data_IF_904186484342
#
_entry.id   IF_904186484342
#
_cell.length_a   1.000
_cell.length_b   1.000
_cell.length_c   1.000
_cell.angle_alpha   90.00
_cell.angle_beta   90.00
_cell.angle_gamma   90.00
#
_symmetry.space_group_name_H-M   'P 1'
#
loop_
_entity.id
_entity.type
_entity.pdbx_description
1 polymer ?
#
# COMPACT_ATOMS: atom_id res chain seq x y z
N UNK A 1 10.75 -20.66 -10.94
CA UNK A 1 11.52 -19.98 -11.81
C UNK A 1 10.97 -18.78 -12.21
N UNK A 2 11.68 -17.30 -11.32
CA UNK A 2 11.24 -16.23 -11.77
C UNK A 2 11.08 -16.15 -13.16
N UNK A 3 9.41 -14.63 -13.35
CA UNK A 3 8.85 -14.19 -14.54
C UNK A 3 9.21 -12.95 -14.87
N UNK A 4 9.91 -12.47 -15.77
CA UNK A 4 10.14 -10.82 -16.38
C UNK A 4 8.62 -10.46 -17.12
N UNK A 5 7.82 -9.42 -16.39
CA UNK A 5 7.15 -9.00 -16.98
C UNK A 5 7.93 -8.04 -18.01
N UNK A 6 6.58 -7.92 -19.21
CA UNK A 6 7.44 -7.50 -20.19
C UNK A 6 6.01 -6.54 -20.87
N UNK A 7 6.48 -5.67 -21.76
CA UNK A 7 5.94 -4.26 -21.94
C UNK A 7 5.67 -4.48 -23.91
N UNK A 8 4.79 -3.95 -24.69
CA UNK A 8 4.93 -3.63 -25.64
C UNK A 8 5.72 -2.16 -26.11
N UNK A 9 5.94 -2.24 -27.45
CA UNK A 9 6.82 -0.60 -27.56
C UNK A 9 5.04 0.36 -27.14
N UNK A 10 4.37 0.29 -27.63
CA UNK A 10 2.71 1.16 -27.12
C UNK A 10 2.52 1.13 -25.50
N UNK A 11 3.05 0.85 -24.72
CA UNK A 11 3.25 0.86 -23.52
C UNK A 11 2.18 -0.48 -22.74
N UNK A 12 1.61 -1.49 -23.65
CA UNK A 12 1.02 -2.30 -23.31
C UNK A 12 1.30 -3.13 -22.69
N UNK A 13 1.16 -4.25 -21.40
CA UNK A 13 1.49 -5.43 -20.49
C UNK A 13 1.43 -6.19 -21.56
N UNK A 14 2.36 -7.28 -21.52
CA UNK A 14 2.49 -8.31 -22.36
C UNK A 14 2.47 -9.19 -21.23
N UNK A 15 2.07 -11.11 -21.64
CA UNK A 15 3.07 -12.18 -20.97
C UNK A 15 3.86 -12.28 -20.45
N UNK A 16 4.26 -12.30 -19.55
CA UNK A 16 5.58 -12.17 -18.57
C UNK A 16 6.41 -13.44 -19.03
N UNK A 17 7.65 -12.95 -19.62
CA UNK A 17 8.40 -14.39 -19.87
C UNK A 17 9.79 -14.49 -19.30
N UNK A 18 10.86 -15.36 -19.73
CA UNK A 18 11.36 -16.13 -18.97
C UNK A 18 12.74 -15.40 -18.72
N UNK A 19 13.56 -14.89 -17.66
CA UNK A 19 14.73 -14.73 -17.30
C UNK A 19 15.96 -14.34 -18.54
N UNK A 20 16.00 -15.39 -19.09
CA UNK A 20 16.90 -16.10 -19.68
C UNK A 20 16.55 -15.25 -21.22
N UNK A 21 15.42 -15.49 -21.40
CA UNK A 21 15.13 -14.68 -22.72
C UNK A 21 14.88 -13.23 -22.82
N UNK A 22 14.38 -12.31 -21.90
CA UNK A 22 14.78 -11.35 -21.51
C UNK A 22 15.99 -10.72 -21.81
N UNK A 23 16.97 -11.36 -20.88
CA UNK A 23 18.37 -11.09 -21.18
C UNK A 23 18.69 -11.64 -22.61
N UNK A 24 18.52 -12.45 -23.28
CA UNK A 24 18.85 -12.24 -25.09
C UNK A 24 17.95 -11.22 -25.88
N UNK A 25 17.16 -10.63 -25.43
CA UNK A 25 16.68 -9.32 -26.17
C UNK A 25 17.07 -8.15 -25.74
N UNK A 26 17.69 -8.03 -24.73
CA UNK A 26 18.37 -6.63 -24.28
C UNK A 26 19.49 -6.94 -24.91
N UNK A 27 20.35 -8.25 -25.12
CA UNK A 27 21.70 -8.17 -25.75
C UNK A 27 21.53 -7.77 -27.20
N UNK A 28 20.31 -8.68 -27.81
CA UNK A 28 20.28 -8.20 -29.13
C UNK A 28 19.16 -6.63 -29.73
N UNK A 29 19.41 -5.98 -28.48
CA UNK A 29 18.92 -4.58 -28.65
C UNK A 29 17.25 -4.56 -28.77
N UNK A 30 16.56 -6.29 -28.68
CA UNK A 30 15.39 -5.92 -28.84
C UNK A 30 14.09 -5.56 -27.79
N UNK A 31 14.97 -5.38 -26.57
CA UNK A 31 13.96 -4.91 -24.97
C UNK A 31 14.77 -3.92 -24.73
N UNK A 32 14.57 -3.36 -23.63
CA UNK A 32 15.19 -1.95 -22.91
C UNK A 32 14.80 -2.24 -21.77
N UNK A 33 15.51 -2.71 -20.98
CA UNK A 33 15.38 -3.06 -19.16
C UNK A 33 15.50 -1.49 -18.89
N UNK A 34 13.75 -1.84 -17.64
CA UNK A 34 13.72 -0.96 -16.90
C UNK A 34 13.04 -1.50 -15.97
N UNK A 35 12.81 -0.39 -14.64
CA UNK A 35 12.10 -0.58 -13.11
C UNK A 35 10.77 0.33 -13.08
N UNK A 36 10.07 -0.27 -12.71
CA UNK A 36 8.80 0.33 -12.49
C UNK A 36 9.03 1.25 -10.52
N UNK A 37 8.22 1.97 -10.22
CA UNK A 37 8.15 2.44 -8.97
C UNK A 37 8.12 1.66 -7.86
N UNK A 38 7.57 0.44 -8.32
CA UNK A 38 8.20 -0.91 -6.89
C UNK A 38 9.16 -1.74 -7.08
N UNK A 39 10.32 -1.02 -7.93
CA UNK A 39 11.58 -1.61 -7.79
C UNK A 39 11.41 -2.66 -9.08
N UNK A 40 10.42 -3.73 -9.27
CA UNK A 40 10.01 -4.29 -9.99
C UNK A 40 11.09 -4.60 -11.58
N UNK A 41 11.52 -5.12 -11.43
CA UNK A 41 12.78 -4.68 -13.25
C UNK A 41 11.44 -5.57 -14.18
N UNK A 42 11.46 -5.08 -15.06
CA UNK A 42 10.90 -5.80 -16.19
C UNK A 42 11.12 -5.23 -17.84
N UNK A 43 11.14 -5.61 -18.82
CA UNK A 43 11.38 -5.23 -20.26
C UNK A 43 10.33 -4.63 -21.18
N UNK A 44 10.85 -3.87 -22.15
CA UNK A 44 9.30 -3.07 -22.68
C UNK A 44 10.29 -3.26 -24.16
N UNK A 45 9.49 -4.24 -25.14
CA UNK A 45 10.06 -4.60 -26.34
C UNK A 45 10.10 -3.06 -27.23
N UNK A 46 10.97 -3.58 -28.46
CA UNK A 46 10.99 -2.08 -29.45
C UNK A 46 10.70 -2.13 -30.60
N UNK A 47 10.34 -3.62 -30.88
CA UNK A 47 9.52 -3.84 -31.84
C UNK A 47 8.59 -4.49 -31.64
N UNK A 48 7.18 -4.34 -32.82
CA UNK A 48 5.84 -5.38 -32.61
C UNK A 48 6.31 -6.69 -31.72
N UNK A 49 5.53 -6.96 -30.93
CA UNK A 49 5.42 -8.48 -30.60
C UNK A 49 5.41 -9.28 -31.65
N UNK A 50 5.55 -11.05 -31.50
CA UNK A 50 4.99 -11.81 -32.68
C UNK A 50 3.49 -12.36 -32.23
N UNK A 51 2.75 -11.89 -31.01
CA UNK A 51 1.98 -12.48 -30.51
C UNK A 51 1.82 -11.23 -29.22
N UNK A 52 0.25 -11.37 -28.93
CA UNK A 52 -0.13 -10.17 -27.98
C UNK A 52 -1.46 -10.94 -26.97
N UNK A 53 -1.59 -12.09 -27.03
CA UNK A 53 -2.13 -13.29 -26.60
C UNK A 53 -1.81 -13.13 -24.87
N UNK A 54 -2.60 -12.84 -24.03
CA UNK A 54 -2.88 -13.15 -22.87
C UNK A 54 -3.27 -13.90 -21.62
N UNK A 55 -2.65 -14.94 -20.60
CA UNK A 55 -3.88 -15.53 -20.18
C UNK A 55 -4.28 -15.09 -19.15
N UNK A 56 -5.25 -15.16 -17.68
CA UNK A 56 -5.64 -14.32 -16.90
C UNK A 56 -4.43 -14.30 -15.94
N UNK A 57 -4.25 -12.87 -15.22
CA UNK A 57 -3.34 -12.88 -14.15
C UNK A 57 -4.12 -12.44 -13.35
N UNK A 58 -4.43 -12.71 -11.83
CA UNK A 58 -4.82 -12.41 -11.04
C UNK A 58 -4.34 -11.41 -9.72
N UNK A 59 -4.74 -10.61 -9.30
CA UNK A 59 -4.28 -9.58 -7.89
C UNK A 59 -5.32 -10.27 -7.09
N UNK A 60 -4.65 -10.62 -5.88
CA UNK A 60 -5.38 -10.54 -4.34
C UNK A 60 -4.81 -9.85 -3.68
N UNK A 61 -6.21 -9.21 -2.36
CA UNK A 61 -5.59 -8.19 -1.78
C UNK A 61 -6.75 -8.69 -0.54
N UNK A 62 -5.35 -8.63 0.38
CA UNK A 62 -5.89 -8.77 2.27
C UNK A 62 -5.84 -7.19 2.71
N UNK A 63 -6.84 -6.97 3.30
CA UNK A 63 -6.76 -5.44 3.52
C UNK A 63 -7.07 -5.29 4.68
N UNK A 64 -5.91 -4.93 5.64
CA UNK A 64 -5.66 -4.45 6.85
C UNK A 64 -6.06 -3.56 7.52
N UNK A 65 -5.55 -3.13 8.74
CA UNK A 65 -5.69 -1.83 9.64
C UNK A 65 -4.23 -1.31 9.70
N UNK A 66 -3.07 -2.17 10.08
CA UNK A 66 -2.05 -1.70 10.13
C UNK A 66 -0.65 -2.53 8.75
N UNK A 67 -1.20 -3.56 8.14
CA UNK A 67 -0.68 -3.90 7.15
C UNK A 67 -1.50 -4.47 6.67
N UNK A 68 -1.67 -4.58 5.03
CA UNK A 68 -1.79 -5.16 3.49
C UNK A 68 -1.23 -6.23 2.95
N UNK A 69 -1.64 -7.34 2.63
CA UNK A 69 -1.10 -8.31 1.80
C UNK A 69 -1.14 -8.41 0.40
N UNK A 70 -0.56 -8.24 -0.65
CA UNK A 70 -1.06 -8.29 -2.41
C UNK A 70 -0.05 -9.61 -2.69
N UNK A 71 -0.53 -10.29 -3.54
CA UNK A 71 -0.86 -11.53 -4.30
C UNK A 71 -0.35 -11.31 -5.51
N UNK A 72 0.55 -11.43 -6.94
CA UNK A 72 -0.26 -11.54 -8.28
C UNK A 72 -0.01 -12.81 -8.38
N UNK A 73 -1.07 -13.17 -9.21
CA UNK A 73 -0.95 -15.20 -9.72
C UNK A 73 -1.19 -15.12 -10.55
N UNK A 74 -0.53 -16.16 -11.58
CA UNK A 74 -1.13 -16.97 -13.10
C UNK A 74 -1.87 -18.25 -12.64
N UNK A 75 -1.90 -18.83 -13.62
CA UNK A 75 -2.76 -20.40 -13.09
C UNK A 75 -0.85 -21.24 -13.25
N UNK A 76 0.06 -20.91 -13.18
CA UNK A 76 1.21 -21.99 -13.65
C UNK A 76 2.24 -21.06 -12.45
N UNK A 77 2.57 -19.90 -12.46
CA UNK A 77 3.47 -19.12 -11.32
C UNK A 77 2.79 -18.27 -10.21
N UNK A 78 3.25 -18.03 -9.43
CA UNK A 78 3.32 -16.96 -8.50
C UNK A 78 4.20 -16.34 -9.34
N UNK A 79 3.50 -14.43 -9.50
CA UNK A 79 4.86 -13.47 -9.72
C UNK A 79 5.21 -12.70 -8.96
N UNK A 80 4.27 -12.22 -8.14
CA UNK A 80 4.73 -11.12 -6.93
C UNK A 80 4.30 -11.17 -5.70
N UNK A 81 4.92 -11.11 -4.32
CA UNK A 81 4.17 -10.66 -3.27
C UNK A 81 4.74 -9.28 -2.53
N UNK A 82 3.44 -9.22 -1.95
CA UNK A 82 3.94 -7.56 -0.90
C UNK A 82 3.26 -7.75 0.40
N UNK A 83 4.29 -7.68 1.18
CA UNK A 83 3.79 -6.90 2.87
C UNK A 83 3.93 -5.09 2.22
N UNK A 84 2.46 -4.56 2.80
CA UNK A 84 2.34 -3.26 2.91
C UNK A 84 2.42 -2.92 4.24
N UNK A 85 3.22 -1.73 4.81
CA UNK A 85 3.13 -1.07 6.09
C UNK A 85 2.26 0.01 5.46
N UNK A 86 1.02 0.05 6.88
CA UNK A 86 0.11 0.91 5.85
C UNK A 86 0.03 2.22 6.88
N UNK A 87 -0.30 3.37 6.62
CA UNK A 87 0.13 4.79 7.18
C UNK A 87 -0.49 5.04 8.00
N UNK A 88 -1.48 3.83 8.83
CA UNK A 88 -2.48 4.31 9.37
C UNK A 88 -2.37 5.09 10.85
N UNK A 89 -1.66 4.44 11.96
CA UNK A 89 -1.18 4.74 12.98
C UNK A 89 -0.74 6.32 13.11
N UNK A 90 0.04 6.49 12.33
CA UNK A 90 1.09 7.94 12.08
C UNK A 90 -0.11 8.94 11.68
N UNK A 91 -0.93 8.78 10.32
CA UNK A 91 -2.11 9.24 10.08
C UNK A 91 -3.12 10.01 11.38
N UNK A 92 -3.30 9.03 11.73
CA UNK A 92 -4.15 8.85 13.80
C UNK A 92 -3.74 10.08 14.47
N UNK A 93 -2.37 9.77 14.92
CA UNK A 93 -1.40 10.87 15.38
C UNK A 93 -1.20 11.94 14.71
N UNK A 94 -1.19 12.09 13.85
CA UNK A 94 -1.12 13.71 13.23
C UNK A 94 -2.37 14.54 13.20
N UNK A 95 -3.64 13.59 13.06
CA UNK A 95 -4.73 14.39 13.31
C UNK A 95 -5.28 14.74 14.38
N UNK A 96 -4.95 13.80 15.85
CA UNK A 96 -4.73 14.28 17.08
C UNK A 96 -3.81 15.44 17.09
N UNK A 97 -2.89 15.28 17.37
CA UNK A 97 -1.77 16.52 17.73
C UNK A 97 -2.11 17.42 16.52
N UNK A 98 -3.23 17.56 15.56
CA UNK A 98 -3.44 18.61 14.98
C UNK A 98 -4.96 19.14 15.80
N UNK A 99 -5.65 18.25 16.04
CA UNK A 99 -6.87 18.97 17.14
C UNK A 99 -6.32 19.14 18.36
N UNK A 100 -5.31 18.43 18.71
CA UNK A 100 -4.79 19.40 20.09
C UNK A 100 -4.32 20.73 19.50
N UNK A 101 -3.73 21.14 19.06
CA UNK A 101 -3.09 22.20 18.15
C UNK A 101 -3.74 23.18 18.21
N UNK A 102 -5.00 22.62 17.70
CA UNK A 102 -6.04 23.72 17.08
C UNK A 102 -6.98 24.12 18.43
N UNK A 103 -6.93 23.12 18.95
CA UNK A 103 -7.84 23.20 20.53
C UNK A 103 -7.11 24.44 21.69
N UNK A 104 -5.48 23.83 22.11
CA UNK A 104 -4.75 24.74 22.60
C UNK A 104 -4.98 26.40 22.59
N UNK A 105 -4.79 26.50 20.62
CA UNK A 105 -4.96 27.78 20.34
C UNK A 105 -5.94 28.22 20.83
N UNK A 106 -7.24 28.07 20.38
CA UNK A 106 -8.51 28.23 21.03
C UNK A 106 -8.75 28.59 22.49
N UNK A 107 -8.18 27.84 23.03
CA UNK A 107 -7.86 28.05 24.78
C UNK A 107 -7.62 29.25 25.07
N UNK A 108 -6.00 29.88 24.33
CA UNK A 108 -5.67 30.78 24.69
C UNK A 108 -5.99 32.23 24.37
N UNK A 109 -7.29 31.72 23.00
CA UNK A 109 -7.94 33.13 22.82
C UNK A 109 -8.95 33.57 24.03
N UNK A 110 -9.37 32.26 24.62
CA UNK A 110 -10.79 32.64 25.56
C UNK A 110 -10.20 33.86 27.26
N UNK A 111 -10.35 35.23 26.81
CA UNK A 111 -10.19 35.63 27.93
C UNK A 111 -11.71 34.59 28.81
N UNK A 112 -11.43 34.22 29.78
CA UNK A 112 -11.64 33.49 31.06
C UNK A 112 -12.97 34.55 32.17
N UNK A 113 -12.11 35.63 32.23
CA UNK A 113 -12.64 36.81 33.18
C UNK A 113 -14.01 37.35 32.45
N UNK A 114 -14.24 37.38 31.28
CA UNK A 114 -15.48 38.02 30.53
C UNK A 114 -16.37 36.96 30.67
N UNK A 115 -18.11 37.07 30.96
CA UNK A 115 -19.33 36.42 31.01
C UNK A 115 -19.37 35.47 29.24
N UNK A 116 -19.63 33.73 30.00
CA UNK A 116 -19.96 33.36 28.56
C UNK A 116 -19.99 33.72 27.63
N UNK A 117 -21.26 34.46 27.49
CA UNK A 117 -21.32 35.46 25.82
C UNK A 117 -20.81 36.05 25.32
N UNK A 118 -19.72 36.84 26.05
CA UNK A 118 -18.95 37.46 25.62
C UNK A 118 -17.51 37.12 25.25
N UNK A 119 -17.45 35.66 25.59
CA UNK A 119 -15.92 35.07 25.54
C UNK A 119 -15.68 34.79 23.60
N UNK A 120 -14.97 34.81 23.34
CA UNK A 120 -14.22 34.32 22.20
C UNK A 120 -14.61 32.83 21.73
N UNK A 121 -15.35 32.31 21.64
CA UNK A 121 -15.59 30.89 22.24
C UNK A 121 -16.24 30.65 20.55
N UNK A 122 -15.55 29.28 19.95
CA UNK A 122 -16.65 28.97 18.80
C UNK A 122 -17.41 28.27 19.15
N UNK A 123 -18.79 28.90 18.46
CA UNK A 123 -20.19 28.57 18.33
C UNK A 123 -19.78 26.64 17.55
N UNK A 124 -20.82 25.69 18.00
CA UNK A 124 -21.17 24.40 17.42
C UNK A 124 -21.75 24.86 15.92
N UNK A 125 -20.74 24.21 15.01
CA UNK A 125 -21.55 24.31 13.77
C UNK A 125 -21.48 23.08 13.13
N UNK A 126 -23.24 22.65 13.65
CA UNK A 126 -23.69 21.29 13.13
C UNK A 126 -23.49 21.11 11.85
N UNK A 127 -24.17 22.27 11.21
CA UNK A 127 -25.08 22.59 9.58
C UNK A 127 -23.23 22.19 8.67
N UNK A 128 -22.34 22.58 9.28
CA UNK A 128 -20.80 21.91 8.25
C UNK A 128 -20.55 20.31 7.89
N UNK A 129 -21.39 19.63 8.41
CA UNK A 129 -21.27 18.41 8.83
C UNK A 129 -22.14 17.37 7.17
N UNK A 130 -21.81 18.33 6.31
CA UNK A 130 -22.97 18.10 4.60
C UNK A 130 -22.41 17.00 4.10
N UNK A 131 -21.11 16.19 4.35
CA UNK A 131 -20.73 15.31 3.31
C UNK A 131 -20.37 13.86 4.17
N UNK A 132 -20.54 12.65 3.42
CA UNK A 132 -20.02 11.22 4.19
C UNK A 132 -18.79 11.41 3.40
N UNK A 133 -17.57 11.66 4.57
CA UNK A 133 -16.28 11.76 4.60
C UNK A 133 -15.64 10.35 4.76
N UNK A 134 -14.96 9.43 4.03
CA UNK A 134 -14.07 8.92 4.46
C UNK A 134 -13.23 9.07 5.34
N UNK A 135 -12.65 8.85 6.47
CA UNK A 135 -11.49 8.63 7.32
C UNK A 135 -10.34 8.86 7.36
N UNK A 136 -9.39 10.12 7.23
CA UNK A 136 -8.36 10.12 6.42
C UNK A 136 -7.11 9.11 6.68
N UNK A 137 -7.00 8.28 7.90
CA UNK A 137 -6.19 7.23 7.95
C UNK A 137 -6.80 5.71 7.43
N UNK A 138 -8.06 5.83 7.00
CA UNK A 138 -8.37 4.93 5.75
C UNK A 138 -8.56 4.88 4.70
N UNK A 139 -8.51 6.22 4.26
CA UNK A 139 -7.97 6.63 2.74
C UNK A 139 -6.51 6.59 2.28
N UNK A 140 -6.14 7.39 3.87
CA UNK A 140 -4.72 7.03 3.19
C UNK A 140 -4.24 5.43 3.21
N UNK A 141 -4.88 4.40 3.78
CA UNK A 141 -4.34 2.94 4.17
C UNK A 141 -4.77 2.39 2.36
N UNK A 142 -6.02 2.41 2.04
CA UNK A 142 -6.40 2.19 0.85
C UNK A 142 -5.68 2.84 -0.54
N UNK A 143 -5.38 4.59 -0.37
CA UNK A 143 -4.80 4.72 -1.31
C UNK A 143 -2.90 3.94 -1.59
N UNK A 144 -2.38 3.63 -0.38
CA UNK A 144 -1.51 2.62 -0.89
C UNK A 144 -2.02 1.26 -0.91
N UNK A 145 -2.55 0.83 -1.06
CA UNK A 145 -3.31 -0.56 -1.74
C UNK A 145 -3.46 0.05 -3.31
N UNK A 146 -4.27 0.78 -3.09
CA UNK A 146 -4.85 1.37 -4.77
C UNK A 146 -3.47 2.09 -5.17
N UNK A 147 -2.49 2.55 -4.92
CA UNK A 147 -0.90 2.76 -5.45
C UNK A 147 0.07 1.49 -6.11
N UNK A 148 -0.26 0.56 -5.56
CA UNK A 148 0.85 -0.77 -5.60
C UNK A 148 -0.23 -1.46 -6.92
N UNK A 149 -1.31 -1.33 -6.52
CA UNK A 149 -2.08 -2.19 -7.55
C UNK A 149 -1.87 -1.05 -9.11
N UNK A 150 -2.61 -0.19 -8.64
CA UNK A 150 -2.10 0.68 -10.18
C UNK A 150 -0.41 0.82 -10.94
N UNK A 151 0.15 0.46 -9.91
CA UNK A 151 1.86 0.06 -10.77
C UNK A 151 1.79 -1.05 -10.82
N UNK A 152 1.32 -2.34 -10.37
CA UNK A 152 1.16 -3.83 -11.24
C UNK A 152 0.43 -3.63 -12.58
N UNK A 153 -0.59 -3.14 -12.59
CA UNK A 153 -1.23 -3.58 -13.69
C UNK A 153 -0.79 -2.79 -14.89
N UNK A 154 0.28 -1.64 -14.66
CA UNK A 154 0.66 -1.22 -16.02
C UNK A 154 1.91 -2.05 -16.15
N UNK A 155 2.52 -3.20 -15.49
CA UNK A 155 3.39 -4.43 -16.01
C UNK A 155 3.11 -5.19 -16.17
N UNK A 156 1.53 -5.94 -15.75
CA UNK A 156 1.17 -7.40 -15.50
C UNK A 156 -0.32 -6.74 -16.50
N UNK A 157 -0.60 -8.07 -17.40
CA UNK A 157 -2.40 -8.05 -18.01
C UNK A 157 -2.78 -8.51 -17.03
N UNK A 158 -3.78 -7.58 -15.68
CA UNK A 158 -4.33 -8.52 -15.01
C UNK A 158 -5.97 -7.98 -15.38
N UNK A 159 -6.55 -9.62 -15.33
CA UNK A 159 -7.73 -9.21 -15.67
C UNK A 159 -8.47 -9.28 -14.72
N UNK A 160 -8.16 -9.74 -13.43
CA UNK A 160 -8.54 -9.89 -12.34
C UNK A 160 -8.34 -9.38 -10.55
N UNK A 161 -9.22 -8.87 -9.74
CA UNK A 161 -9.10 -8.55 -8.79
C UNK A 161 -9.65 -9.27 -7.99
N UNK A 162 -9.23 -9.94 -7.05
CA UNK A 162 -9.80 -10.52 -5.46
C UNK A 162 -9.46 -9.49 -4.32
N UNK A 163 -10.48 -9.01 -3.59
CA UNK A 163 -10.39 -8.28 -2.15
C UNK A 163 -11.09 -9.25 -1.31
N UNK A 164 -10.24 -9.47 -0.06
CA UNK A 164 -11.15 -8.97 0.96
C UNK A 164 -11.82 -8.66 1.81
N UNK A 165 -13.19 -9.17 1.93
CA UNK A 165 -14.52 -8.27 2.47
C UNK A 165 -14.56 -8.54 3.85
N UNK A 166 -14.75 -7.35 4.56
CA UNK A 166 -15.24 -7.82 5.97
C UNK A 166 -16.29 -6.74 6.15
N UNK A 167 -17.30 -8.12 6.61
CA UNK A 167 -18.71 -7.33 7.79
C UNK A 167 -18.62 -7.30 8.51
N UNK A 168 -18.46 -6.24 9.32
CA UNK A 168 -18.31 -5.79 10.43
C UNK A 168 -20.18 -4.95 11.04
N UNK A 169 -20.21 -5.73 11.97
CA UNK A 169 -21.75 -5.60 12.47
C UNK A 169 -21.18 -4.98 13.85
N UNK A 170 -21.04 -3.72 13.86
CA UNK A 170 -20.67 -2.64 14.90
C UNK A 170 -21.65 -2.82 15.59
N UNK A 171 -23.26 -3.14 15.70
CA UNK A 171 -24.38 -3.22 16.73
C UNK A 171 -23.94 -4.31 17.65
N UNK A 172 -23.90 -5.50 16.67
CA UNK A 172 -23.53 -6.12 17.82
C UNK A 172 -22.15 -6.93 18.27
N UNK A 173 -20.92 -6.16 17.83
CA UNK A 173 -19.59 -6.03 18.47
C UNK A 173 -19.41 -4.80 19.47
N UNK A 174 -20.47 -4.09 19.37
CA UNK A 174 -20.23 -2.92 20.60
C UNK A 174 -20.44 -2.90 22.04
N UNK A 175 -21.32 -4.29 21.89
CA UNK A 175 -21.43 -4.40 23.62
C UNK A 175 -22.04 -3.86 24.24
N UNK A 176 -22.86 -2.48 23.16
CA UNK A 176 -24.17 -1.85 24.09
C UNK A 176 -25.37 -2.72 24.16
N UNK A 177 -26.11 -2.79 25.40
CA UNK A 177 -26.98 -3.23 25.92
C UNK A 177 -28.34 -2.50 24.96
N UNK A 178 -29.49 -3.75 24.04
CA UNK A 178 -29.88 -3.12 23.42
C UNK A 178 -29.86 -2.58 21.84
N UNK A 179 -28.44 -2.69 21.62
CA UNK A 179 -28.20 -2.57 19.92
C UNK A 179 -29.33 -3.75 19.16
N UNK A 180 -29.85 -2.86 17.98
CA UNK A 180 -30.31 -4.51 17.38
C UNK A 180 -29.22 -3.74 15.89
N UNK A 181 -29.06 -5.01 15.64
CA UNK A 181 -27.82 -5.10 13.93
C UNK A 181 -28.79 -4.27 12.99
N UNK A 182 -27.78 -3.88 11.96
CA UNK A 182 -28.29 -2.52 11.07
C UNK A 182 -28.73 -1.24 11.41
N UNK A 183 -28.42 -0.74 12.63
CA UNK A 183 -28.05 0.59 13.01
C UNK A 183 -27.01 1.67 12.42
N UNK A 184 -25.77 1.06 12.99
CA UNK A 184 -24.34 1.27 13.33
C UNK A 184 -23.91 1.72 11.59
N UNK A 185 -22.99 2.44 11.67
CA UNK A 185 -21.86 2.22 10.13
C UNK A 185 -20.50 1.64 10.57
N UNK A 186 -19.95 1.02 10.08
CA UNK A 186 -18.52 0.84 10.01
C UNK A 186 -17.35 1.83 9.16
N UNK A 187 -16.23 1.96 10.08
CA UNK A 187 -15.43 3.16 9.29
C UNK A 187 -14.99 2.09 8.25
N UNK A 188 -14.91 1.00 8.44
CA UNK A 188 -13.69 -0.13 7.66
C UNK A 188 -14.54 -0.22 6.24
N UNK A 189 -15.96 -0.61 6.74
CA UNK A 189 -16.89 -1.23 5.49
C UNK A 189 -17.35 -0.18 4.71
N UNK A 190 -17.16 1.35 5.20
CA UNK A 190 -17.07 2.31 3.91
C UNK A 190 -15.70 2.60 3.22
N UNK A 191 -14.91 2.08 3.67
CA UNK A 191 -13.41 2.28 3.24
C UNK A 191 -13.34 1.25 2.38
N UNK A 192 -13.48 -0.03 2.79
CA UNK A 192 -13.92 -1.33 1.30
C UNK A 192 -14.69 -0.90 0.40
N UNK A 193 -15.62 -0.06 0.28
CA UNK A 193 -16.86 0.23 -0.87
C UNK A 193 -16.07 1.24 -1.22
N UNK A 194 -15.26 2.40 -0.83
CA UNK A 194 -14.42 3.22 -2.06
C UNK A 194 -13.43 2.56 -2.63
N UNK A 195 -12.58 1.51 -1.84
CA UNK A 195 -11.73 0.95 -2.17
C UNK A 195 -11.94 0.04 -3.34
N UNK A 196 -12.65 -0.81 -3.23
CA UNK A 196 -13.38 -1.62 -4.18
C UNK A 196 -13.96 -0.61 -6.16
N UNK A 197 -14.76 0.76 -5.59
CA UNK A 197 -15.32 1.03 -6.78
C UNK A 197 -13.94 2.03 -7.56
N UNK A 198 -12.55 2.34 -6.92
CA UNK A 198 -11.44 2.90 -7.09
C UNK A 198 -10.78 1.78 -8.19
N UNK A 199 -10.58 0.22 -7.55
CA UNK A 199 -9.73 -0.87 -7.96
C UNK A 199 -11.05 -1.24 -9.32
N UNK A 200 -12.43 -1.45 -9.37
CA UNK A 200 -13.17 -1.37 -10.27
C UNK A 200 -12.61 -0.80 -11.76
N UNK A 201 -12.02 0.26 -11.51
CA UNK A 201 -11.49 1.18 -12.66
C UNK A 201 -10.03 0.80 -13.30
N UNK A 202 -9.78 -0.38 -12.57
CA UNK A 202 -8.34 -1.42 -13.38
C UNK A 202 -8.37 -2.35 -13.60
N UNK A 203 -9.23 -3.30 -13.44
CA UNK A 203 -9.69 -4.10 -13.69
C UNK A 203 -11.38 -4.86 -12.26
N UNK A 204 -11.31 -5.89 -13.42
CA UNK A 204 -13.13 -6.60 -12.78
C UNK A 204 -12.41 -7.18 -11.07
N UNK A 205 -13.87 -6.56 -10.47
CA UNK A 205 -13.01 -6.90 -8.65
C UNK A 205 -13.77 -7.90 -8.65
N UNK A 206 -14.03 -9.01 -7.62
CA UNK A 206 -14.16 -9.90 -6.62
C UNK A 206 -14.23 -9.83 -5.19
N UNK A 207 -14.97 -9.84 -4.89
CA UNK A 207 -15.30 -9.79 -3.12
C UNK A 207 -15.30 -11.67 -2.44
N UNK A 208 -14.42 -11.55 -1.75
CA UNK A 208 -14.15 -13.08 -0.67
C UNK A 208 -14.60 -12.20 0.97
N UNK A 209 -14.54 -13.71 1.37
CA UNK A 209 -14.48 -13.65 3.27
C UNK A 209 -13.46 -13.54 3.28
N UNK A 210 -13.20 -13.49 4.31
CA UNK A 210 -12.35 -14.13 5.47
C UNK A 210 -11.93 -15.79 5.76
N UNK A 211 -13.34 -16.13 5.63
CA UNK A 211 -13.20 -17.96 5.77
C UNK A 211 -12.79 -18.43 4.69
N UNK A 212 -13.26 -18.19 3.72
CA UNK A 212 -13.48 -18.49 2.46
C UNK A 212 -11.43 -18.34 2.02
N UNK A 213 -10.82 -17.14 2.49
CA UNK A 213 -9.37 -17.47 2.43
C UNK A 213 -8.93 -18.48 2.63
N UNK A 214 -9.05 -18.29 4.34
CA UNK A 214 -8.54 -19.47 5.22
C UNK A 214 -8.92 -20.52 4.62
N UNK A 215 -9.87 -21.13 4.16
CA UNK A 215 -9.92 -22.87 3.42
C UNK A 215 -9.04 -22.84 2.60
N UNK A 216 -9.34 -21.78 1.62
CA UNK A 216 -8.19 -22.05 0.08
C UNK A 216 -7.31 -22.15 0.39
N UNK A 217 -6.55 -20.90 1.51
CA UNK A 217 -5.12 -21.09 1.96
C UNK A 217 -4.92 -22.59 2.39
N UNK A 218 -5.47 -23.14 3.35
CA UNK A 218 -5.31 -24.77 3.90
C UNK A 218 -5.31 -25.40 2.66
N UNK A 219 -5.79 -25.40 1.54
CA UNK A 219 -6.03 -26.39 0.51
C UNK A 219 -4.62 -25.89 -0.23
N UNK A 220 -4.04 -25.03 -0.29
CA UNK A 220 -3.07 -24.61 -1.24
C UNK A 220 -1.83 -24.59 -0.60
N UNK A 221 -1.48 -25.07 1.00
CA UNK A 221 -0.73 -25.40 2.08
C UNK A 221 0.09 -24.26 2.17
N UNK A 222 -0.35 -22.95 2.18
CA UNK A 222 0.21 -21.82 2.23
C UNK A 222 0.44 -21.62 3.83
N UNK A 223 1.92 -21.54 4.06
CA UNK A 223 1.95 -21.16 5.59
C UNK A 223 1.55 -19.83 6.11
N UNK A 224 1.04 -19.80 7.30
CA UNK A 224 0.76 -18.39 7.70
C UNK A 224 1.28 -17.81 9.37
N UNK A 225 1.89 -16.93 9.73
CA UNK A 225 2.46 -16.46 10.87
C UNK A 225 1.74 -16.42 12.09
N UNK A 226 2.06 -16.48 12.92
CA UNK A 226 1.08 -15.98 14.36
C UNK A 226 2.01 -14.68 14.70
N UNK A 227 2.57 -13.84 14.07
CA UNK A 227 3.56 -12.79 13.91
C UNK A 227 2.68 -11.79 12.92
N UNK A 228 1.19 -11.26 12.96
CA UNK A 228 1.53 -9.87 11.99
C UNK A 228 2.28 -8.81 11.74
N UNK A 229 2.87 -8.55 12.13
CA UNK A 229 3.93 -7.76 12.30
C UNK A 229 5.27 -7.65 11.70
N UNK A 230 4.96 -9.25 11.29
CA UNK A 230 6.42 -9.80 10.84
C UNK A 230 6.61 -9.51 9.29
N UNK A 231 7.56 -8.78 9.31
CA UNK A 231 7.61 -8.57 7.36
C UNK A 231 8.06 -9.55 6.78
N UNK A 232 7.55 -10.39 6.47
CA UNK A 232 7.54 -11.44 5.64
C UNK A 232 6.64 -12.04 5.04
N UNK A 233 6.61 -13.16 4.11
CA UNK A 233 5.46 -13.18 3.07
C UNK A 233 4.62 -14.15 3.75
N UNK A 234 4.50 -14.83 5.11
CA UNK A 234 3.92 -15.64 5.76
C UNK A 234 2.92 -14.99 6.43
N UNK A 235 3.42 -13.58 6.83
CA UNK A 235 1.96 -12.69 7.89
C UNK A 235 1.39 -12.29 6.62
N UNK A 236 1.03 -12.04 5.61
CA UNK A 236 -0.50 -10.77 5.24
C UNK A 236 -0.03 -11.57 3.17
N UNK A 237 0.98 -11.97 2.83
CA UNK A 237 1.68 -11.89 1.02
C UNK A 237 0.54 -12.88 0.86
N UNK A 238 1.03 -14.57 1.61
CA UNK A 238 -0.01 -16.13 1.33
C UNK A 238 -1.12 -15.02 1.41
N UNK A 239 -2.08 -14.73 2.26
CA UNK A 239 -3.05 -14.30 2.32
C UNK A 239 -3.84 -13.39 0.75
N UNK A 240 -2.95 -12.86 0.30
CA UNK A 240 -2.82 -12.16 -0.89
C UNK A 240 -3.00 -13.05 -1.88
N UNK A 241 -2.07 -14.60 -2.17
CA UNK A 241 -1.86 -15.28 -3.00
C UNK A 241 -2.77 -16.05 -2.82
N UNK A 242 -3.32 -16.83 -1.77
CA UNK A 242 -4.96 -17.13 -1.35
C UNK A 242 -5.92 -16.74 -2.20
N UNK A 243 -6.25 -15.79 -2.10
CA UNK A 243 -7.19 -14.86 -2.70
C UNK A 243 -6.75 -14.62 -4.30
N UNK A 244 -6.00 -14.29 -5.03
CA UNK A 244 -5.28 -14.31 -6.46
C UNK A 244 -6.28 -15.86 -6.91
N UNK A 245 -5.65 -16.69 -6.23
CA UNK A 245 -5.97 -18.10 -6.90
C UNK A 245 -7.56 -18.66 -7.41
N UNK A 246 -8.53 -17.79 -6.15
CA UNK A 246 -9.88 -17.74 -6.53
C UNK A 246 -9.84 -17.39 -8.65
N UNK A 247 -9.50 -17.15 -8.86
CA UNK A 247 -9.50 -16.93 -10.59
C UNK A 247 -9.46 -18.45 -11.61
N UNK A 248 -8.47 -19.59 -10.70
CA UNK A 248 -8.27 -20.67 -11.13
C UNK A 248 -8.88 -21.50 -10.26
N UNK A 249 -9.45 -21.43 -9.38
CA UNK A 249 -10.18 -22.28 -8.53
C UNK A 249 -11.46 -21.87 -8.21
N UNK A 250 -12.36 -22.94 -7.90
CA UNK A 250 -13.47 -22.97 -7.60
C UNK A 250 -13.76 -23.72 -7.02
N UNK A 251 -14.60 -23.54 -5.18
CA UNK A 251 -15.11 -24.44 -4.91
C UNK A 251 -16.67 -25.02 -5.33
N UNK A 252 -16.77 -25.86 -6.01
CA UNK A 252 -18.14 -26.45 -6.41
C UNK A 252 -18.19 -27.89 -5.85
N UNK A 253 -20.23 -28.22 -5.32
CA UNK A 253 -20.49 -29.32 -5.67
C UNK A 253 -20.01 -30.52 -6.27
N UNK A 254 -20.00 -31.37 -5.65
CA UNK A 254 -19.92 -32.78 -6.81
C UNK A 254 -20.81 -33.74 -6.18
N UNK A 255 -21.55 -34.60 -7.21
CA UNK A 255 -22.31 -36.01 -6.76
C UNK A 255 -22.08 -36.41 -7.86
N UNK A 256 -21.37 -38.39 -7.37
CA UNK A 256 -20.68 -39.17 -8.14
C UNK A 256 -21.35 -40.28 -7.26
N UNK A 257 -21.34 -41.68 -7.76
CA UNK A 257 -21.24 -42.74 -7.23
C UNK A 257 -21.14 -43.12 -5.64
N UNK A 258 -20.12 -42.30 -5.55
CA UNK A 258 -19.67 -42.80 -4.10
C UNK A 258 -20.08 -41.72 -3.08
N UNK A 259 -20.67 -40.91 -3.56
CA UNK A 259 -21.90 -39.59 -2.45
C UNK A 259 -21.41 -38.54 -2.85
N UNK A 260 -22.11 -37.63 -2.42
CA UNK A 260 -22.05 -36.07 -2.32
C UNK A 260 -21.42 -34.99 -1.82
N UNK A 261 -20.46 -33.90 -2.02
CA UNK A 261 -19.79 -33.19 -0.86
C UNK A 261 -19.11 -31.78 -1.95
N UNK A 262 -18.47 -31.22 -1.27
CA UNK A 262 -18.15 -30.34 -1.96
C UNK A 262 -16.49 -30.17 -2.04
N UNK A 263 -15.65 -29.66 -3.43
CA UNK A 263 -14.35 -29.62 -3.88
C UNK A 263 -13.94 -28.70 -4.52
N UNK A 264 -12.84 -28.48 -4.35
CA UNK A 264 -11.94 -27.40 -5.46
C UNK A 264 -11.63 -27.80 -6.72
N UNK A 265 -12.20 -27.12 -7.34
CA UNK A 265 -12.34 -27.84 -9.39
C UNK A 265 -11.54 -26.67 -9.75
N UNK A 266 -10.58 -26.64 -10.89
CA UNK A 266 -9.36 -26.20 -11.66
C UNK A 266 -8.02 -26.62 -11.09
N UNK A 267 -7.08 -25.83 -11.31
CA UNK A 267 -6.02 -25.91 -11.36
C UNK A 267 -5.00 -24.69 -11.17
N UNK A 268 -4.18 -25.06 -10.26
CA UNK A 268 -2.69 -23.86 -9.91
C UNK A 268 -1.67 -24.62 -9.42
N UNK A 269 -1.08 -23.41 -9.55
CA UNK A 269 0.63 -24.20 -9.11
C UNK A 269 1.18 -22.89 -8.73
N UNK A 270 1.35 -23.03 -7.25
CA UNK A 270 1.86 -21.72 -6.43
C UNK A 270 3.56 -22.33 -6.08
N UNK A 271 4.17 -20.87 -6.58
CA UNK A 271 5.94 -20.76 -7.08
C UNK A 271 6.32 -20.34 -6.13
N UNK A 272 8.10 -19.82 -5.50
CA UNK A 272 8.50 -19.02 -5.10
C UNK A 272 8.24 -18.00 -5.85
N UNK A 273 8.93 -16.77 -5.54
CA UNK A 273 8.26 -15.18 -6.34
C UNK A 273 8.85 -14.40 -5.22
N UNK A 274 9.63 -12.98 -5.81
CA UNK A 274 9.77 -11.90 -5.24
C UNK A 274 8.83 -11.50 -4.16
N UNK A 275 9.75 -11.22 -3.20
CA UNK A 275 8.67 -10.24 -2.03
C UNK A 275 8.92 -8.96 -1.47
N UNK A 276 8.45 -8.21 -1.45
CA UNK A 276 8.17 -6.77 -1.10
C UNK A 276 8.18 -6.37 -0.07
N UNK A 277 8.57 -5.82 0.83
CA UNK A 277 8.00 -4.64 1.99
C UNK A 277 8.09 -3.03 1.39
N UNK A 278 7.15 -2.98 1.72
CA UNK A 278 6.16 -1.12 1.09
C UNK A 278 5.72 -0.68 2.01
N UNK A 279 5.79 0.81 2.19
CA UNK A 279 5.63 1.91 3.09
C UNK A 279 5.68 3.35 2.02
N UNK A 280 4.97 4.14 3.37
CA UNK A 280 5.06 5.44 2.40
C UNK A 280 6.13 6.29 3.51
N UNK A 281 7.35 7.36 2.74
CA UNK A 281 8.10 7.20 3.34
C UNK A 281 7.34 8.34 4.56
N UNK A 282 8.45 8.32 5.86
CA UNK A 282 8.24 9.10 7.05
C UNK A 282 8.13 10.62 7.37
N UNK A 283 7.78 10.95 6.14
CA UNK A 283 8.12 12.91 5.89
C UNK A 283 7.12 13.36 6.94
N UNK A 284 7.62 14.51 8.01
CA UNK A 284 7.06 15.31 8.18
C UNK A 284 6.88 16.90 7.51
N UNK A 285 5.48 17.11 7.17
CA UNK A 285 5.41 18.52 6.37
C UNK A 285 5.54 19.50 7.48
N UNK A 286 5.75 21.03 6.52
CA UNK A 286 6.12 21.64 7.18
C UNK A 286 4.95 22.35 8.60
N UNK A 287 5.52 22.11 9.65
CA UNK A 287 4.67 22.61 10.86
C UNK A 287 4.84 24.41 11.32
N UNK A 288 4.12 24.98 11.08
CA UNK A 288 4.05 26.79 11.27
C UNK A 288 4.46 26.83 12.34
N UNK A 289 4.00 26.42 13.07
CA UNK A 289 4.32 26.23 14.44
C UNK A 289 4.23 25.32 15.53
N UNK A 290 5.55 24.96 15.63
CA UNK A 290 6.08 23.78 17.27
C UNK A 290 5.40 23.98 18.00
N UNK A 291 5.34 22.93 19.10
CA UNK A 291 4.32 23.18 19.97
C UNK A 291 5.57 24.22 21.26
N UNK A 292 6.45 24.14 21.35
CA UNK A 292 8.01 24.64 21.88
C UNK A 292 8.39 25.55 21.30
N UNK A 293 8.65 26.99 21.96
CA UNK A 293 9.00 28.04 21.61
C UNK A 293 10.53 27.74 21.84
N UNK A 294 11.21 28.12 21.41
CA UNK A 294 12.82 28.92 21.65
C UNK A 294 13.34 30.12 22.47
N UNK A 295 14.05 30.01 23.93
CA UNK A 295 14.50 31.54 24.15
C UNK A 295 14.24 32.90 22.94
N UNK A 296 13.64 33.47 23.74
CA UNK A 296 12.82 34.80 22.77
C UNK A 296 11.77 34.47 21.82
N UNK A 297 10.65 33.46 22.57
CA UNK A 297 9.57 33.42 21.69
C UNK A 297 9.58 33.18 19.85
N UNK A 298 10.78 32.38 19.88
CA UNK A 298 11.00 32.30 18.52
C UNK A 298 10.52 31.02 18.19
N UNK A 299 9.97 30.37 17.08
CA UNK A 299 9.68 28.74 16.70
C UNK A 299 10.99 28.73 15.34
N UNK A 300 11.61 27.39 15.29
CA UNK A 300 12.62 26.83 14.44
C UNK A 300 11.58 26.38 13.72
N UNK A 301 12.12 26.44 11.89
CA UNK A 301 11.64 26.05 10.85
C UNK A 301 11.58 24.26 11.34
N UNK A 302 10.85 23.37 10.90
CA UNK A 302 10.55 21.90 10.70
C UNK A 302 9.68 21.39 9.98
N UNK A 303 10.26 20.51 9.24
CA UNK A 303 9.46 19.97 8.35
C UNK A 303 9.73 20.41 7.43
N UNK A 304 9.15 19.58 6.05
CA UNK A 304 9.26 20.46 4.09
C UNK A 304 9.56 19.13 3.72
N UNK A 305 9.17 18.69 2.33
CA UNK A 305 9.77 17.79 1.57
C UNK A 305 11.01 17.72 0.96
N UNK A 306 11.30 19.02 0.78
CA UNK A 306 12.55 19.42 -0.44
C UNK A 306 13.45 19.62 0.77
N UNK A 307 14.51 19.49 0.68
CA UNK A 307 15.59 19.60 1.08
C UNK A 307 16.44 20.84 1.10
N UNK A 308 17.12 21.46 1.64
CA UNK A 308 17.39 23.34 1.65
C UNK A 308 19.40 22.84 0.26
N UNK A 309 19.17 21.53 0.12
CA UNK A 309 20.09 21.26 -1.21
C UNK A 309 19.81 20.53 -2.68
N UNK A 310 18.38 20.98 -2.57
CA UNK A 310 17.65 20.06 -3.72
C UNK A 310 16.77 19.09 -3.84
N UNK A 311 17.33 18.02 -3.02
CA UNK A 311 16.73 16.72 -2.75
C UNK A 311 15.81 16.85 -1.84
N UNK A 312 14.68 16.06 -2.78
CA UNK A 312 13.22 15.54 -2.12
C UNK A 312 13.49 14.50 -1.21
N UNK A 313 12.87 14.55 0.14
CA UNK A 313 12.62 13.37 1.06
C UNK A 313 12.40 12.50 0.76
N UNK A 314 12.54 11.21 0.83
CA UNK A 314 12.63 10.02 -0.05
C UNK A 314 13.14 9.78 -1.74
N UNK A 315 13.97 10.66 -1.73
CA UNK A 315 14.78 10.47 -3.07
C UNK A 315 15.62 9.23 -2.74
N UNK A 316 15.81 8.16 -3.81
CA UNK A 316 16.79 6.98 -3.43
C UNK A 316 18.31 7.89 -4.24
N UNK A 317 19.30 7.96 -3.34
CA UNK A 317 20.21 7.88 -3.46
C UNK A 317 21.61 6.95 -3.05
N UNK A 318 22.80 6.66 -3.72
CA UNK A 318 23.82 6.40 -3.80
C UNK A 318 24.73 6.97 -2.87
N UNK A 319 25.53 6.47 -1.56
CA UNK A 319 26.45 7.70 -0.55
C UNK A 319 27.65 6.30 -0.49
N UNK A 320 28.33 6.61 0.08
CA UNK A 320 29.44 6.03 0.60
C UNK A 320 29.23 5.26 2.21
N UNK A 321 28.18 5.02 2.54
CA UNK A 321 27.46 4.38 3.25
C UNK A 321 26.34 3.52 2.67
N UNK A 322 25.92 3.43 1.72
CA UNK A 322 25.28 2.18 1.29
C UNK A 322 24.23 3.24 -0.13
N UNK A 323 23.32 2.54 -0.28
CA UNK A 323 22.06 2.89 -1.01
C UNK A 323 20.96 3.59 -0.32
N UNK A 324 20.21 4.26 -0.23
CA UNK A 324 19.51 4.32 0.87
C UNK A 324 18.30 5.96 0.13
N UNK A 325 17.63 6.67 1.20
CA UNK A 325 16.71 7.39 0.92
C UNK A 325 17.00 8.90 1.28
N UNK A 326 17.09 9.81 1.28
CA UNK A 326 16.85 10.74 1.62
C UNK A 326 15.74 11.12 2.62
N UNK A 327 16.17 11.28 4.18
CA UNK A 327 15.67 11.81 5.74
C UNK A 327 16.02 13.17 6.04
N UNK A 328 16.44 13.88 5.51
CA UNK A 328 16.52 14.95 5.89
C UNK A 328 17.72 16.10 5.80
N UNK A 329 18.11 16.99 6.50
CA UNK A 329 19.33 18.16 5.97
C UNK A 329 19.54 18.49 7.15
N UNK A 330 21.10 18.89 6.95
CA UNK A 330 22.07 20.37 8.32
C UNK A 330 21.72 21.04 7.22
N UNK A 331 23.06 22.21 7.71
CA UNK A 331 23.27 23.14 7.43
C UNK A 331 24.11 22.99 5.95
N UNK A 332 24.76 21.44 5.86
CA UNK A 332 26.27 21.21 5.17
C UNK A 332 25.76 20.23 4.54
N UNK A 333 25.04 19.42 5.23
CA UNK A 333 25.00 17.84 4.89
C UNK A 333 23.57 17.07 4.84
N UNK A 334 23.15 16.04 4.02
CA UNK A 334 22.08 15.29 3.47
C UNK A 334 22.07 14.18 4.54
N UNK A 335 20.95 13.77 5.39
CA UNK A 335 20.48 12.74 6.31
C UNK A 335 20.13 11.63 5.30
N UNK A 336 21.17 10.59 4.99
CA UNK A 336 20.79 9.35 3.97
C UNK A 336 20.17 8.33 5.10
N UNK A 337 18.83 7.53 5.28
CA UNK A 337 18.22 6.29 5.44
C UNK A 337 18.58 4.94 5.07
N UNK A 338 18.16 3.97 6.07
CA UNK A 338 17.81 2.61 4.68
C UNK A 338 16.05 2.67 4.37
N UNK A 339 15.67 0.98 3.99
CA UNK A 339 14.53 0.90 4.29
C UNK A 339 13.43 0.72 5.53
N UNK A 340 14.15 0.74 6.72
CA UNK A 340 13.96 0.73 7.84
C UNK A 340 13.53 2.11 8.19
N UNK A 341 13.97 2.90 7.36
CA UNK A 341 14.11 4.18 8.16
C UNK A 341 14.87 4.99 8.70
N UNK A 342 15.93 3.48 9.65
CA UNK A 342 17.00 4.39 10.33
C UNK A 342 18.33 4.95 9.79
N UNK A 343 18.87 5.79 10.43
CA UNK A 343 19.72 6.76 9.37
C UNK A 343 20.93 5.98 9.36
N UNK A 344 21.47 5.84 8.00
CA UNK A 344 23.07 5.29 7.64
C UNK A 344 23.79 6.10 7.89
N UNK A 345 23.63 7.38 7.77
CA UNK A 345 24.72 8.55 7.86
C UNK A 345 23.79 9.70 7.83
N UNK A 346 25.27 11.01 7.69
CA UNK A 346 25.05 12.58 7.55
C UNK A 346 26.24 12.24 6.09
N UNK A 347 25.37 13.02 5.35
CA UNK A 347 26.86 12.49 4.18
C UNK A 347 26.65 13.90 3.45
N UNK A 348 28.25 15.00 3.13
CA UNK A 348 27.91 15.69 2.62
C UNK A 348 27.42 15.94 0.78
N UNK A 349 26.88 16.87 0.65
CA UNK A 349 26.17 16.73 -0.93
C UNK A 349 26.88 16.12 -2.25
N UNK A 350 28.14 16.85 -2.15
CA UNK A 350 29.07 16.14 -3.48
C UNK A 350 29.24 14.50 -3.35
N UNK A 351 28.87 14.29 -1.91
CA UNK A 351 29.40 12.53 -2.47
C UNK A 351 28.07 11.60 -2.27
N UNK A 352 26.69 12.23 -2.68
CA UNK A 352 25.52 11.52 -3.14
C UNK A 352 24.78 11.70 -4.44
N UNK A 353 24.97 10.93 -5.11
CA UNK A 353 24.52 10.61 -6.07
C UNK A 353 22.82 10.22 -6.26
N UNK A 354 21.92 10.52 -6.95
CA UNK A 354 20.78 10.26 -7.52
C UNK A 354 20.36 9.48 -8.03
N UNK A 355 19.80 8.65 -7.72
CA UNK A 355 19.31 7.50 -8.39
C UNK A 355 17.75 7.68 -9.08
N UNK A 356 17.12 7.75 -8.15
CA UNK A 356 15.56 8.28 -8.51
C UNK A 356 15.17 9.03 -7.62
N UNK A 357 14.15 10.16 -8.23
CA UNK A 357 13.18 11.00 -7.39
C UNK A 357 12.18 10.14 -6.36
N UNK A 358 11.86 10.80 -5.32
CA UNK A 358 10.95 10.55 -4.61
C UNK A 358 9.73 9.81 -5.23
N UNK A 359 9.17 8.91 -5.51
CA UNK A 359 7.68 8.44 -5.91
C UNK A 359 7.01 8.46 -5.07
N UNK A 360 7.34 8.80 -3.23
CA UNK A 360 6.54 8.30 -2.36
C UNK A 360 5.80 7.23 -2.04
N UNK A 361 6.67 6.00 -2.40
CA UNK A 361 7.17 4.69 -2.17
C UNK A 361 8.75 4.61 -1.51
N UNK A 362 8.86 3.67 -0.32
CA UNK A 362 9.84 2.85 0.28
C UNK A 362 9.51 1.38 -0.27
N UNK A 363 10.61 1.18 -0.96
CA UNK A 363 10.28 -0.64 -1.33
C UNK A 363 11.59 -1.17 -0.78
N UNK A 364 11.32 -2.39 0.06
CA UNK A 364 12.36 -2.85 0.20
C UNK A 364 12.64 -4.56 -0.32
N UNK A 365 12.80 -5.65 -0.84
CA UNK A 365 12.97 -6.53 -1.40
C UNK A 365 13.94 -7.85 -0.47
#
# INVERSE_FOLDING_TARGET
MERVPVISKDGKPLMPTKPSRARRWIKEGKAIGKFNDLGIFYVQLTDEPSDNKTQPIAIGIDPGKLFSGIGVQSSLFTLWKAHLELPFKRVRERLDNRRLMRRGRRKRRINRQLPFSLRAHRQKRFSNRRQGKLAPSIRANRQLELRVVSELTKIYPITDIYFEYVKADVDLTSGRKGAKSGKGFSPVMLGQKWAIEQLSQLATVHTRFGWQTSNLRKYLRLEKSKNKAEQSPESHANDGIALACFQFLDYLPFHNSSGHGYDWKGSVKVTNAPFAVIKRPPISRRQLHLMVFSKGGKRRKYGGSTTRHGFRKGDLVSSPKGIGYISGDTEKQLSVSDTSWKRLGQITVSKIQLIRHSNGLIVSH
#
